data_IF_202117019092
#
_entry.id   IF_202117019092
#
_cell.length_a   1.000
_cell.length_b   1.000
_cell.length_c   1.000
_cell.angle_alpha   90.00
_cell.angle_beta   90.00
_cell.angle_gamma   90.00
#
_symmetry.space_group_name_H-M   'P 1'
#
loop_
_entity.id
_entity.type
_entity.pdbx_description
1 polymer ?
#
# COMPACT_ATOMS: atom_id res chain seq x y z
N UNK A 1 26.88 41.07 -24.03
CA UNK A 1 25.22 41.26 -24.70
C UNK A 1 25.53 39.67 -25.15
N UNK A 2 24.62 38.73 -25.06
CA UNK A 2 23.12 38.26 -24.38
C UNK A 2 23.24 37.26 -24.26
N UNK A 3 22.81 37.05 -22.47
CA UNK A 3 21.93 36.30 -21.84
C UNK A 3 20.67 36.03 -22.30
N UNK A 4 20.10 34.95 -23.23
CA UNK A 4 18.36 35.54 -23.57
C UNK A 4 17.79 34.58 -21.72
N UNK A 5 16.83 35.23 -21.50
CA UNK A 5 15.92 34.48 -20.75
C UNK A 5 15.04 33.52 -20.69
N UNK A 6 14.90 32.62 -20.22
CA UNK A 6 13.04 31.25 -20.54
C UNK A 6 11.98 32.44 -19.46
N UNK A 7 10.99 32.22 -20.40
CA UNK A 7 9.77 32.79 -19.89
C UNK A 7 8.93 31.63 -19.21
N UNK A 8 8.43 31.65 -17.84
CA UNK A 8 7.47 30.87 -17.34
C UNK A 8 6.21 31.47 -17.94
N UNK A 9 5.49 30.18 -18.40
CA UNK A 9 3.71 30.58 -18.10
C UNK A 9 2.70 30.76 -17.17
N UNK A 10 2.07 32.01 -17.02
CA UNK A 10 1.25 31.92 -15.53
C UNK A 10 0.19 31.03 -16.40
N UNK A 11 0.04 30.33 -15.02
CA UNK A 11 -1.31 29.44 -14.41
C UNK A 11 -1.72 29.84 -13.53
N UNK A 12 -3.17 30.40 -13.03
CA UNK A 12 -4.21 30.34 -12.42
C UNK A 12 -3.38 30.34 -10.65
N UNK A 13 -3.52 31.90 -10.27
CA UNK A 13 -3.88 32.01 -8.96
C UNK A 13 -4.79 32.86 -8.54
N UNK A 14 -6.35 32.68 -8.58
CA UNK A 14 -6.90 33.89 -8.07
C UNK A 14 -8.21 32.91 -6.37
N UNK A 15 -7.75 33.26 -5.43
CA UNK A 15 -8.90 33.11 -4.49
C UNK A 15 -10.20 33.82 -4.21
N UNK A 16 -11.37 33.08 -4.05
CA UNK A 16 -12.44 34.17 -3.69
C UNK A 16 -12.80 33.58 -2.17
N UNK A 17 -12.19 35.11 -1.69
CA UNK A 17 -12.91 35.50 -0.34
C UNK A 17 -13.79 36.11 -0.31
N UNK A 18 -14.83 35.67 0.37
CA UNK A 18 -16.40 36.06 0.33
C UNK A 18 -16.95 36.52 1.25
N UNK A 19 -16.97 38.36 1.66
CA UNK A 19 -17.79 38.86 2.48
C UNK A 19 -18.20 40.63 1.92
N UNK A 20 -19.38 40.52 2.11
CA UNK A 20 -19.68 42.44 2.54
C UNK A 20 -20.88 42.60 1.48
N UNK A 21 -22.04 43.10 2.32
CA UNK A 21 -23.10 43.22 1.13
C UNK A 21 -23.21 45.02 1.27
N UNK A 22 -24.76 45.21 0.43
CA UNK A 22 -24.96 47.01 0.46
C UNK A 22 -26.30 47.16 -0.93
N UNK A 23 -26.80 48.11 -0.40
CA UNK A 23 -28.51 47.83 -1.43
C UNK A 23 -28.90 48.85 -2.28
N UNK A 24 -30.14 49.17 -3.12
CA UNK A 24 -30.97 49.94 -3.60
C UNK A 24 -30.76 50.40 -4.90
N UNK A 25 -31.74 50.46 -6.19
CA UNK A 25 -33.22 50.70 -6.19
C UNK A 25 -33.38 50.29 -7.55
N UNK A 26 -35.22 49.20 -7.62
CA UNK A 26 -35.79 49.42 -8.56
C UNK A 26 -36.41 49.84 -9.73
N UNK A 27 -36.75 49.04 -10.55
CA UNK A 27 -38.03 49.35 -11.34
C UNK A 27 -38.19 50.02 -12.96
N UNK A 28 -38.98 49.61 -14.25
CA UNK A 28 -39.12 48.75 -14.66
C UNK A 28 -39.33 47.87 -15.84
N UNK A 29 -39.31 46.68 -16.28
CA UNK A 29 -39.96 45.62 -16.80
C UNK A 29 -39.62 45.64 -18.12
N UNK A 30 -39.37 44.52 -18.99
CA UNK A 30 -40.19 43.44 -19.22
C UNK A 30 -39.51 41.73 -18.72
N UNK A 31 -40.14 40.84 -17.94
CA UNK A 31 -39.53 39.70 -17.73
C UNK A 31 -40.22 38.90 -19.39
N UNK A 32 -38.33 38.51 -20.02
CA UNK A 32 -38.46 37.63 -20.44
C UNK A 32 -37.52 36.69 -19.48
N UNK A 33 -38.03 35.91 -18.54
CA UNK A 33 -37.51 34.99 -18.11
C UNK A 33 -37.22 33.98 -19.10
N UNK A 34 -35.63 33.92 -19.46
CA UNK A 34 -35.25 32.19 -20.48
C UNK A 34 -35.23 31.78 -19.65
N UNK A 35 -36.02 30.88 -19.63
CA UNK A 35 -36.27 29.00 -19.05
C UNK A 35 -35.28 28.68 -19.29
N UNK A 36 -33.87 28.26 -18.55
CA UNK A 36 -32.50 27.57 -19.04
C UNK A 36 -32.65 26.25 -19.46
N UNK A 37 -34.19 25.75 -18.98
CA UNK A 37 -34.47 24.39 -19.45
C UNK A 37 -34.82 23.98 -20.87
N UNK A 38 -35.64 25.29 -22.05
CA UNK A 38 -36.87 24.90 -22.63
C UNK A 38 -36.50 25.24 -23.97
N UNK A 39 -34.73 24.80 -24.13
CA UNK A 39 -34.03 24.40 -25.42
C UNK A 39 -33.33 23.25 -25.68
N UNK A 40 -34.00 22.49 -25.24
CA UNK A 40 -33.41 20.44 -25.78
C UNK A 40 -34.39 19.98 -26.69
N UNK A 41 -35.52 20.58 -26.20
CA UNK A 41 -37.02 19.49 -26.58
C UNK A 41 -38.07 19.57 -27.30
N UNK A 42 -38.35 20.68 -27.80
CA UNK A 42 -39.71 21.58 -28.51
C UNK A 42 -39.58 21.84 -29.53
N UNK A 43 -39.67 20.61 -30.39
CA UNK A 43 -39.92 21.04 -31.93
C UNK A 43 -41.03 19.76 -32.39
N UNK A 44 -42.03 19.58 -32.59
CA UNK A 44 -43.03 18.51 -32.88
C UNK A 44 -43.21 18.76 -34.42
N UNK A 45 -42.52 17.74 -35.39
CA UNK A 45 -43.66 17.50 -36.48
C UNK A 45 -44.65 16.73 -36.27
N UNK A 46 -45.87 16.51 -36.44
CA UNK A 46 -46.93 15.64 -36.22
C UNK A 46 -46.67 14.54 -36.76
N UNK A 47 -47.61 13.69 -35.82
CA UNK A 47 -47.89 12.24 -36.22
C UNK A 47 -48.80 11.86 -36.87
N UNK A 48 -49.21 10.62 -37.40
CA UNK A 48 -48.74 9.30 -37.26
C UNK A 48 -48.43 8.49 -38.48
N UNK A 49 -48.12 7.03 -38.33
CA UNK A 49 -47.90 6.14 -39.42
C UNK A 49 -46.61 5.83 -40.75
N UNK A 50 -46.14 4.85 -39.73
CA UNK A 50 -46.19 3.76 -40.67
C UNK A 50 -44.94 2.71 -39.75
N UNK A 51 -45.38 1.72 -39.87
CA UNK A 51 -44.39 0.68 -39.15
C UNK A 51 -43.01 0.67 -40.00
N UNK A 52 -41.65 0.98 -39.02
CA UNK A 52 -40.41 0.77 -39.23
C UNK A 52 -39.99 -0.14 -38.37
N UNK A 53 -40.17 -1.46 -38.22
CA UNK A 53 -39.14 -2.61 -37.62
C UNK A 53 -38.33 -1.78 -36.28
N UNK A 54 -38.48 -2.25 -35.28
CA UNK A 54 -37.27 -2.80 -34.20
C UNK A 54 -36.39 -3.66 -34.86
N UNK A 55 -35.17 -3.38 -35.75
CA UNK A 55 -34.90 -4.06 -36.44
C UNK A 55 -33.22 -3.31 -36.82
N UNK A 56 -32.10 -3.74 -36.03
CA UNK A 56 -30.90 -3.84 -36.76
C UNK A 56 -30.70 -2.72 -37.77
N UNK A 57 -30.87 -1.79 -38.03
CA UNK A 57 -29.69 -0.66 -38.63
C UNK A 57 -28.23 -0.49 -38.17
N UNK A 58 -27.60 -1.30 -37.55
CA UNK A 58 -25.92 -0.62 -37.44
C UNK A 58 -25.61 0.12 -39.05
N UNK A 59 -26.00 1.52 -39.02
CA UNK A 59 -25.15 2.35 -40.55
C UNK A 59 -23.94 1.66 -39.97
N UNK A 60 -22.78 1.98 -41.42
CA UNK A 60 -21.90 1.39 -41.74
C UNK A 60 -21.25 2.76 -40.83
N UNK A 61 -21.47 4.43 -40.69
CA UNK A 61 -21.04 4.85 -39.88
C UNK A 61 -21.02 5.07 -38.21
N UNK A 62 -22.26 4.15 -37.75
CA UNK A 62 -22.49 4.00 -36.42
C UNK A 62 -21.35 2.62 -35.66
N UNK A 63 -20.65 1.78 -36.27
CA UNK A 63 -19.64 0.58 -36.43
C UNK A 63 -18.00 1.31 -36.23
N UNK A 64 -17.96 2.63 -36.52
CA UNK A 64 -17.22 3.34 -36.47
C UNK A 64 -16.80 3.69 -34.97
N UNK A 65 -17.83 4.67 -34.51
CA UNK A 65 -18.24 5.19 -33.13
C UNK A 65 -18.48 3.84 -32.03
N UNK A 66 -18.86 3.14 -32.57
CA UNK A 66 -19.39 1.96 -31.47
C UNK A 66 -17.88 1.38 -30.69
N UNK A 67 -17.05 1.48 -32.25
CA UNK A 67 -15.67 0.89 -32.03
C UNK A 67 -14.21 1.89 -31.52
N UNK A 68 -14.84 3.35 -31.43
CA UNK A 68 -14.11 4.21 -30.84
C UNK A 68 -13.73 4.11 -29.33
N UNK A 69 -15.99 4.08 -28.95
CA UNK A 69 -16.27 4.20 -27.93
C UNK A 69 -15.82 3.08 -26.85
N UNK A 70 -15.70 1.47 -27.84
CA UNK A 70 -15.25 0.50 -27.13
C UNK A 70 -13.91 0.29 -26.43
N UNK A 71 -12.83 1.03 -28.25
CA UNK A 71 -11.39 1.16 -27.77
C UNK A 71 -11.01 2.22 -26.94
N UNK A 72 -12.12 3.73 -26.35
CA UNK A 72 -11.67 4.46 -25.27
C UNK A 72 -12.37 3.46 -23.93
N UNK A 73 -13.20 3.02 -24.03
CA UNK A 73 -13.37 2.44 -22.48
C UNK A 73 -12.64 1.45 -21.79
N UNK A 74 -12.03 0.11 -23.10
CA UNK A 74 -11.49 -0.82 -22.85
C UNK A 74 -9.72 -0.18 -22.36
N UNK A 75 -9.30 0.99 -23.03
CA UNK A 75 -8.39 1.82 -22.74
C UNK A 75 -8.35 1.84 -21.22
N UNK A 76 -9.12 2.69 -20.63
CA UNK A 76 -9.50 3.65 -19.46
C UNK A 76 -9.83 2.14 -18.17
N UNK A 77 -10.48 0.93 -19.24
CA UNK A 77 -10.92 -0.04 -18.31
C UNK A 77 -9.75 -0.60 -17.92
N UNK A 78 -8.81 -0.57 -19.11
CA UNK A 78 -6.99 -1.49 -18.63
C UNK A 78 -6.42 -0.51 -18.50
N UNK A 79 -6.61 0.52 -18.13
CA UNK A 79 -5.18 1.69 -17.08
C UNK A 79 -5.70 1.21 -15.60
N UNK A 80 -7.18 1.34 -15.93
CA UNK A 80 -7.83 0.85 -14.20
C UNK A 80 -6.78 -0.41 -13.58
N UNK A 81 -7.54 -1.47 -14.18
CA UNK A 81 -7.20 -2.74 -13.75
C UNK A 81 -5.96 -2.89 -13.75
N UNK A 82 -5.00 -2.07 -14.53
CA UNK A 82 -3.18 -2.28 -14.27
C UNK A 82 -3.10 -1.51 -13.35
N UNK A 83 -3.36 -0.62 -12.86
CA UNK A 83 -3.39 0.24 -11.46
C UNK A 83 -3.53 -0.42 -10.45
N UNK A 84 -4.56 -1.23 -10.28
CA UNK A 84 -5.60 -1.96 -9.06
C UNK A 84 -4.48 -3.18 -8.93
N UNK A 85 -4.12 -3.92 -10.11
CA UNK A 85 -3.21 -4.95 -9.90
C UNK A 85 -1.91 -5.24 -9.53
N UNK A 86 -1.33 -3.83 -9.77
CA UNK A 86 0.22 -3.08 -9.45
C UNK A 86 -0.24 -3.10 -7.69
N UNK A 87 -1.25 -2.27 -7.50
CA UNK A 87 -0.72 -1.62 -5.99
C UNK A 87 -1.35 -2.80 -5.00
N UNK A 88 -2.43 -4.26 -5.40
CA UNK A 88 -2.59 -5.15 -4.60
C UNK A 88 -1.07 -5.87 -4.34
N UNK A 89 -0.89 -6.00 -5.37
CA UNK A 89 0.64 -7.11 -5.79
C UNK A 89 1.93 -6.26 -4.64
N UNK A 90 2.23 -5.42 -4.44
CA UNK A 90 2.99 -4.62 -3.60
C UNK A 90 2.11 -4.20 -2.09
N UNK A 91 0.89 -4.50 -1.89
CA UNK A 91 -0.03 -4.58 -0.70
C UNK A 91 0.30 -5.87 0.00
N UNK A 92 -0.04 -6.91 -0.80
CA UNK A 92 0.11 -8.31 -0.35
C UNK A 92 1.47 -8.83 -0.23
N UNK A 93 2.63 -8.54 -0.28
CA UNK A 93 3.99 -8.90 -0.40
C UNK A 93 4.34 -8.27 1.03
N UNK A 94 4.05 -6.69 1.04
CA UNK A 94 4.35 -6.01 2.17
C UNK A 94 3.81 -6.34 3.24
N UNK A 95 2.57 -6.66 3.00
CA UNK A 95 1.84 -7.39 4.57
C UNK A 95 2.36 -8.44 5.14
N UNK A 96 2.56 -9.39 4.13
CA UNK A 96 3.12 -11.10 4.21
C UNK A 96 4.36 -10.57 4.96
N UNK A 97 5.33 -9.94 4.53
CA UNK A 97 6.52 -9.65 5.09
C UNK A 97 6.36 -9.33 6.39
N UNK A 98 5.24 -8.05 6.57
CA UNK A 98 5.31 -7.06 7.60
C UNK A 98 4.42 -8.16 9.00
N UNK A 99 3.82 -8.88 8.57
CA UNK A 99 2.97 -9.94 9.51
C UNK A 99 4.51 -11.45 9.87
N UNK A 100 5.25 -11.31 8.68
CA UNK A 100 5.99 -12.46 9.59
C UNK A 100 7.30 -11.86 10.46
N UNK A 101 7.53 -10.28 9.97
CA UNK A 101 8.82 -9.79 11.29
C UNK A 101 7.35 -9.01 12.54
N UNK A 102 6.26 -9.25 12.41
CA UNK A 102 5.31 -9.28 13.59
C UNK A 102 5.34 -9.93 14.58
N UNK A 103 5.17 -11.05 13.85
CA UNK A 103 4.94 -12.74 14.61
C UNK A 103 6.05 -12.60 14.89
N UNK A 104 7.54 -12.69 14.24
CA UNK A 104 8.65 -12.86 15.12
C UNK A 104 8.78 -12.15 16.37
N UNK A 105 8.50 -10.68 16.32
CA UNK A 105 8.81 -9.84 17.35
C UNK A 105 8.27 -10.04 18.79
N UNK A 106 6.56 -10.19 18.08
CA UNK A 106 5.60 -10.77 19.08
C UNK A 106 6.00 -12.00 19.72
N UNK A 107 6.67 -13.10 18.95
CA UNK A 107 7.16 -14.25 19.61
C UNK A 107 8.20 -13.77 20.91
N UNK A 108 8.98 -13.12 20.30
CA UNK A 108 10.57 -12.45 21.25
C UNK A 108 9.67 -11.86 22.51
N UNK A 109 8.84 -10.42 22.40
CA UNK A 109 8.51 -10.21 23.44
C UNK A 109 7.51 -11.15 24.27
N UNK A 110 6.52 -11.76 23.83
CA UNK A 110 5.95 -12.70 24.61
C UNK A 110 6.68 -13.75 25.56
N UNK A 111 7.83 -14.18 24.83
CA UNK A 111 8.60 -15.12 25.62
C UNK A 111 9.60 -14.26 27.25
N UNK A 112 9.29 -13.39 26.55
CA UNK A 112 9.62 -12.17 27.57
C UNK A 112 9.01 -11.71 28.90
N UNK A 113 7.80 -11.31 28.21
CA UNK A 113 6.81 -11.13 28.91
C UNK A 113 6.36 -12.59 30.16
N UNK A 114 6.73 -13.90 29.62
CA UNK A 114 6.27 -15.07 30.20
C UNK A 114 7.30 -15.33 31.41
N UNK A 115 8.11 -14.67 31.14
CA UNK A 115 9.66 -15.05 31.55
C UNK A 115 9.65 -13.87 32.84
N UNK A 116 9.27 -12.77 32.62
CA UNK A 116 9.12 -11.59 33.62
C UNK A 116 7.81 -11.77 34.36
N UNK A 117 6.87 -12.56 34.08
CA UNK A 117 5.44 -13.10 34.75
C UNK A 117 5.83 -14.38 35.64
N UNK A 118 6.59 -14.85 35.47
CA UNK A 118 7.33 -15.99 36.06
C UNK A 118 7.90 -15.46 37.65
N UNK A 119 8.45 -14.07 37.61
CA UNK A 119 9.21 -13.36 38.66
C UNK A 119 8.26 -12.71 39.52
N UNK A 120 6.98 -12.62 39.32
CA UNK A 120 6.14 -11.70 39.22
C UNK A 120 5.84 -12.19 41.28
N UNK A 121 6.33 -10.74 41.78
CA UNK A 121 5.87 -11.63 43.19
C UNK A 121 7.20 -11.80 44.30
N UNK A 122 8.84 -11.95 43.21
CA UNK A 122 9.82 -12.17 44.38
C UNK A 122 10.42 -10.59 43.68
N UNK A 123 10.92 -10.50 45.11
CA UNK A 123 11.88 -8.88 45.49
C UNK A 123 13.44 -9.57 45.06
N UNK A 124 14.06 -10.54 43.36
CA UNK A 124 14.81 -10.78 43.27
C UNK A 124 15.52 -9.66 42.43
N UNK A 125 16.93 -9.56 42.25
CA UNK A 125 17.48 -8.73 41.27
C UNK A 125 17.30 -9.69 40.00
N UNK A 126 16.86 -10.86 39.98
CA UNK A 126 16.65 -11.30 38.67
C UNK A 126 14.90 -10.65 37.91
N UNK A 127 14.50 -10.62 39.09
CA UNK A 127 13.48 -10.09 38.65
C UNK A 127 13.14 -8.53 37.98
N UNK A 128 13.98 -7.45 38.78
CA UNK A 128 14.47 -6.60 38.16
C UNK A 128 14.77 -6.40 36.69
N UNK A 129 16.04 -7.36 36.43
CA UNK A 129 16.55 -7.38 35.64
C UNK A 129 15.72 -8.08 34.80
N UNK A 130 14.88 -9.12 34.67
CA UNK A 130 13.60 -9.40 33.90
C UNK A 130 12.95 -8.40 33.18
N UNK A 131 12.09 -7.22 34.21
CA UNK A 131 11.70 -6.36 33.62
C UNK A 131 12.42 -5.45 33.16
N UNK A 132 13.53 -4.94 33.09
CA UNK A 132 14.53 -4.00 32.48
C UNK A 132 14.44 -4.53 30.92
N UNK A 133 14.72 -5.41 31.29
CA UNK A 133 15.02 -6.15 29.55
C UNK A 133 13.92 -6.41 28.44
N UNK A 134 12.57 -6.46 29.41
CA UNK A 134 11.29 -6.88 28.83
C UNK A 134 11.02 -5.52 28.55
N UNK A 135 11.29 -4.02 29.54
CA UNK A 135 11.28 -2.60 29.11
C UNK A 135 11.93 -2.04 27.78
N UNK A 136 13.63 -3.01 27.81
CA UNK A 136 14.31 -2.64 26.24
C UNK A 136 13.87 -2.69 25.11
N UNK A 137 13.49 -4.03 25.36
CA UNK A 137 12.45 -5.07 24.29
C UNK A 137 11.24 -4.68 23.76
N UNK A 138 9.97 -3.94 24.35
CA UNK A 138 9.56 -2.77 23.92
C UNK A 138 9.79 -2.21 23.19
N UNK A 139 10.23 -1.12 23.76
CA UNK A 139 11.11 0.56 22.80
C UNK A 139 12.08 -0.48 21.80
N UNK A 140 12.38 -1.41 21.50
CA UNK A 140 13.26 -1.61 20.45
C UNK A 140 12.72 -2.60 19.45
N UNK A 141 12.07 -3.15 19.84
CA UNK A 141 11.00 -3.92 18.54
C UNK A 141 9.89 -3.44 18.78
N UNK A 142 9.28 -2.12 18.83
CA UNK A 142 8.27 -1.17 18.56
C UNK A 142 8.26 -1.45 17.39
N UNK A 143 7.11 -1.38 17.07
CA UNK A 143 6.79 -1.45 15.38
C UNK A 143 7.53 -0.23 14.28
N UNK A 144 7.62 1.24 15.14
CA UNK A 144 7.84 2.14 14.54
C UNK A 144 9.44 2.00 14.32
N UNK A 145 10.19 1.24 15.23
CA UNK A 145 11.66 0.83 15.13
C UNK A 145 11.97 -0.29 14.04
N UNK A 146 11.36 -0.92 14.22
CA UNK A 146 11.35 -1.90 13.46
C UNK A 146 11.31 -1.76 11.92
N UNK A 147 10.21 -0.80 11.50
CA UNK A 147 9.87 -0.45 10.04
C UNK A 147 10.84 0.91 9.95
N UNK A 148 11.98 1.21 10.43
CA UNK A 148 12.26 2.57 9.89
C UNK A 148 12.92 2.64 9.43
N UNK A 149 13.60 4.09 8.67
CA UNK A 149 14.36 4.60 7.36
C UNK A 149 15.87 3.60 7.72
N UNK A 150 15.78 2.83 8.53
CA UNK A 150 17.12 2.44 8.81
C UNK A 150 17.64 1.13 8.52
N UNK A 151 16.35 0.83 8.29
CA UNK A 151 16.13 -0.86 7.86
C UNK A 151 15.49 -0.67 6.67
N UNK A 152 15.22 -0.28 6.18
CA UNK A 152 13.64 0.15 5.00
C UNK A 152 14.30 1.16 4.15
N UNK A 153 14.43 0.70 2.78
CA UNK A 153 14.35 1.98 1.75
C UNK A 153 13.07 2.51 1.25
N UNK A 154 12.97 3.78 0.81
CA UNK A 154 11.79 4.14 0.28
C UNK A 154 11.13 3.42 -0.87
N UNK A 155 11.85 2.74 -1.45
CA UNK A 155 10.81 1.50 -2.17
C UNK A 155 10.40 0.73 -1.50
N UNK A 156 10.14 0.07 -0.29
CA UNK A 156 10.10 -1.17 0.72
C UNK A 156 11.20 -1.97 0.36
N UNK A 157 12.35 -1.94 0.04
CA UNK A 157 13.50 -3.31 0.10
C UNK A 157 14.25 -2.81 1.15
N UNK A 158 14.47 -3.75 1.27
CA UNK A 158 15.32 -3.82 3.04
C UNK A 158 17.35 -3.67 2.80
N UNK A 159 17.06 -2.95 3.43
CA UNK A 159 18.88 -2.04 3.40
C UNK A 159 20.10 -3.46 3.91
N UNK A 160 19.94 -4.45 4.67
CA UNK A 160 20.51 -5.03 5.51
C UNK A 160 20.96 -6.64 4.44
N UNK A 161 22.04 -7.18 4.92
CA UNK A 161 22.48 -8.77 4.41
C UNK A 161 21.75 -10.06 4.88
N UNK A 162 20.75 -10.12 4.09
CA UNK A 162 20.09 -11.62 4.24
C UNK A 162 20.74 -12.75 3.43
N UNK A 163 20.88 -13.98 4.03
CA UNK A 163 21.26 -15.06 3.65
C UNK A 163 20.25 -16.16 3.49
N UNK A 164 19.84 -16.52 2.12
CA UNK A 164 18.86 -17.44 2.08
C UNK A 164 19.07 -18.65 2.44
N UNK A 165 17.99 -19.68 2.81
CA UNK A 165 18.10 -20.72 3.95
C UNK A 165 18.85 -21.70 3.44
N UNK A 166 18.36 -23.04 3.59
CA UNK A 166 18.39 -24.39 2.47
C UNK A 166 17.98 -24.03 0.89
N UNK A 167 17.32 -23.03 0.94
CA UNK A 167 17.27 -22.55 -0.80
C UNK A 167 17.69 -21.44 -1.57
N UNK A 168 17.99 -21.70 -3.31
CA UNK A 168 18.64 -20.65 -3.76
C UNK A 168 17.66 -19.51 -3.87
N UNK A 169 15.85 -19.61 -3.24
CA UNK A 169 15.56 -17.82 -2.95
C UNK A 169 15.44 -17.12 -1.76
N UNK A 170 15.69 -16.49 -1.09
CA UNK A 170 15.33 -15.64 0.17
C UNK A 170 13.85 -16.05 0.34
N UNK A 171 13.62 -16.54 1.95
CA UNK A 171 12.05 -16.47 1.87
C UNK A 171 11.70 -15.19 2.92
N UNK A 172 10.31 -14.75 3.20
CA UNK A 172 10.36 -13.46 4.32
C UNK A 172 10.65 -14.06 5.24
N UNK A 173 10.58 -15.41 5.85
CA UNK A 173 11.69 -15.86 7.32
C UNK A 173 12.57 -15.19 7.69
N UNK A 174 13.61 -15.61 6.41
CA UNK A 174 14.80 -15.39 6.34
C UNK A 174 15.67 -13.77 6.44
N UNK A 175 14.15 -12.86 5.78
CA UNK A 175 14.38 -11.47 5.79
C UNK A 175 14.10 -10.95 7.35
N UNK A 176 13.00 -11.84 8.08
CA UNK A 176 12.99 -11.48 9.64
C UNK A 176 13.79 -11.93 10.16
N UNK A 177 14.31 -13.08 10.09
CA UNK A 177 15.41 -13.67 11.27
C UNK A 177 16.65 -12.54 10.76
N UNK A 178 17.23 -12.09 9.85
CA UNK A 178 18.30 -11.48 9.46
C UNK A 178 17.81 -9.85 9.80
N UNK A 179 16.63 -9.00 10.10
CA UNK A 179 16.62 -8.27 10.52
C UNK A 179 17.42 -8.21 11.75
N UNK A 180 18.35 -6.67 11.75
CA UNK A 180 19.23 -6.71 13.14
C UNK A 180 18.52 -6.40 14.46
N UNK A 181 17.45 -5.71 14.73
CA UNK A 181 16.93 -5.80 15.65
C UNK A 181 16.40 -7.16 16.37
N UNK A 182 15.70 -7.87 15.58
CA UNK A 182 15.03 -9.26 15.78
C UNK A 182 16.18 -9.73 15.82
N UNK A 183 17.29 -10.53 15.32
CA UNK A 183 18.48 -11.43 15.44
C UNK A 183 19.07 -10.67 16.78
N UNK A 184 19.58 -9.20 17.32
CA UNK A 184 20.01 -9.16 18.70
C UNK A 184 19.19 -9.67 19.99
N UNK A 185 17.95 -9.76 19.45
CA UNK A 185 16.87 -9.82 20.67
C UNK A 185 17.02 -11.58 20.20
N UNK A 186 16.84 -12.09 19.41
CA UNK A 186 16.60 -13.53 19.26
C UNK A 186 17.64 -14.35 19.85
N UNK A 187 19.20 -13.52 19.47
CA UNK A 187 20.54 -14.46 20.61
C UNK A 187 20.25 -13.73 21.97
N UNK A 188 19.30 -12.87 22.67
CA UNK A 188 19.41 -12.54 23.90
C UNK A 188 18.19 -13.54 24.67
N UNK A 189 17.19 -13.67 23.82
CA UNK A 189 15.79 -14.73 24.23
C UNK A 189 16.34 -16.07 24.10
N UNK A 190 17.44 -16.99 23.18
CA UNK A 190 17.74 -17.99 23.26
C UNK A 190 18.50 -18.01 24.77
N UNK A 191 19.94 -16.94 24.91
CA UNK A 191 20.55 -16.66 26.39
C UNK A 191 19.93 -17.27 27.43
N UNK A 192 18.85 -16.89 27.46
CA UNK A 192 17.26 -16.87 28.47
C UNK A 192 16.54 -18.33 28.31
N UNK A 193 16.50 -18.63 27.25
CA UNK A 193 15.45 -19.86 27.38
C UNK A 193 16.67 -21.36 27.56
N UNK A 194 18.01 -20.98 27.83
CA UNK A 194 18.95 -21.86 27.71
C UNK A 194 19.15 -21.67 29.48
N UNK A 195 19.02 -20.79 29.55
CA UNK A 195 19.35 -20.05 31.35
C UNK A 195 18.04 -21.19 32.29
N UNK A 196 17.15 -20.83 31.58
CA UNK A 196 16.01 -21.47 32.49
C UNK A 196 15.36 -22.98 31.91
N UNK A 197 15.77 -23.40 30.96
CA UNK A 197 15.31 -24.75 30.29
C UNK A 197 14.05 -24.34 30.27
N UNK A 198 13.90 -23.42 29.35
CA UNK A 198 12.41 -23.28 28.72
C UNK A 198 12.41 -23.81 27.66
N UNK A 199 11.30 -25.05 27.14
CA UNK A 199 11.31 -25.63 26.22
C UNK A 199 10.63 -24.84 25.24
N UNK A 200 11.02 -24.47 24.21
CA UNK A 200 9.93 -23.44 22.84
C UNK A 200 9.39 -24.56 22.51
N UNK A 201 9.70 -25.82 22.12
CA UNK A 201 8.16 -26.60 21.41
C UNK A 201 7.62 -26.66 22.20
N UNK A 202 6.79 -26.40 22.97
CA UNK A 202 5.50 -25.88 24.06
C UNK A 202 4.55 -24.69 23.08
N UNK A 203 5.40 -23.60 22.29
CA UNK A 203 5.28 -22.89 21.69
C UNK A 203 4.54 -23.17 20.17
N UNK A 204 5.39 -24.21 19.68
CA UNK A 204 5.12 -24.89 18.27
C UNK A 204 4.12 -25.36 18.07
N UNK A 205 3.07 -25.53 18.92
CA UNK A 205 1.88 -26.31 18.33
C UNK A 205 0.97 -25.73 17.67
N UNK A 206 1.97 -26.17 16.21
CA UNK A 206 0.81 -25.73 14.64
C UNK A 206 -0.45 -25.97 14.81
N UNK A 207 -1.46 -26.36 16.09
CA UNK A 207 -2.86 -26.48 16.43
C UNK A 207 -3.89 -25.63 16.41
N UNK A 208 -3.44 -23.94 16.12
CA UNK A 208 -4.09 -23.07 15.22
C UNK A 208 -4.85 -23.34 14.44
N UNK A 209 -5.83 -22.79 14.12
CA UNK A 209 -6.58 -22.65 12.76
C UNK A 209 -5.29 -21.21 12.02
N UNK A 210 -4.26 -22.26 10.83
CA UNK A 210 -3.50 -21.80 10.24
C UNK A 210 -4.62 -21.33 8.71
N UNK A 211 -5.04 -20.01 8.98
CA UNK A 211 -5.15 -19.31 7.99
C UNK A 211 -4.62 -19.60 6.60
N UNK A 212 -4.86 -20.18 5.65
CA UNK A 212 -4.45 -20.65 4.91
C UNK A 212 -3.08 -20.28 4.03
N UNK A 213 -2.21 -21.26 4.49
CA UNK A 213 -0.67 -20.84 3.82
C UNK A 213 -1.18 -20.15 2.44
N UNK A 214 -1.12 -18.97 1.85
CA UNK A 214 -0.85 -18.44 0.77
C UNK A 214 0.82 -18.76 0.51
N UNK A 215 0.81 -19.66 -0.81
CA UNK A 215 1.64 -20.26 -0.80
C UNK A 215 2.88 -19.40 -0.55
N UNK A 216 4.28 -20.17 -0.22
CA UNK A 216 5.29 -19.70 -0.49
C UNK A 216 6.30 -18.83 -1.88
N UNK A 217 5.61 -17.66 -2.12
CA UNK A 217 5.96 -17.18 -2.95
C UNK A 217 7.27 -16.40 -3.38
N UNK A 218 7.81 -17.44 -4.21
CA UNK A 218 9.62 -17.21 -4.09
C UNK A 218 9.99 -15.60 -4.69
N UNK A 219 10.60 -15.22 -3.84
CA UNK A 219 11.23 -13.31 -4.22
C UNK A 219 11.80 -13.26 -5.78
N UNK A 220 10.87 -12.77 -6.45
CA UNK A 220 11.00 -12.07 -7.70
C UNK A 220 11.40 -10.79 -7.26
N UNK A 221 13.06 -10.50 -5.99
CA UNK A 221 13.23 -9.36 -6.29
C UNK A 221 13.49 -8.38 -7.51
N UNK A 222 12.73 -7.71 -7.87
CA UNK A 222 12.77 -6.46 -8.97
C UNK A 222 14.39 -5.67 -8.71
N UNK A 223 15.15 -6.36 -8.08
CA UNK A 223 16.63 -6.07 -8.32
C UNK A 223 17.16 -5.41 -10.11
N UNK A 224 17.46 -4.34 -10.34
CA UNK A 224 17.49 -3.69 -11.44
C UNK A 224 19.22 -4.84 -11.78
N UNK A 225 19.23 -5.45 -13.12
CA UNK A 225 20.34 -6.16 -13.32
C UNK A 225 21.15 -5.26 -13.28
N UNK A 226 22.24 -5.96 -12.82
CA UNK A 226 23.70 -5.36 -12.66
C UNK A 226 24.36 -4.92 -13.68
N UNK A 227 24.67 -3.97 -14.65
CA UNK A 227 25.13 -3.39 -15.32
C UNK A 227 26.08 -4.93 -16.22
N UNK A 228 25.51 -5.62 -17.11
CA UNK A 228 27.18 -6.27 -17.68
C UNK A 228 27.93 -5.72 -18.33
N UNK A 229 28.64 -5.59 -18.68
CA UNK A 229 29.92 -5.49 -19.09
C UNK A 229 29.52 -4.85 -20.61
N UNK A 230 29.95 -3.89 -21.22
CA UNK A 230 29.35 -3.86 -22.83
C UNK A 230 29.87 -4.43 -23.75
N UNK A 231 29.18 -4.90 -24.45
CA UNK A 231 29.80 -5.73 -25.84
C UNK A 231 30.69 -5.12 -26.27
N UNK A 232 32.10 -5.67 -26.25
CA UNK A 232 32.79 -5.33 -27.44
C UNK A 232 31.86 -5.97 -29.25
N UNK A 233 32.13 -5.19 -29.95
CA UNK A 233 31.47 -5.57 -31.38
C UNK A 233 32.71 -5.63 -32.16
#
# INVERSE_FOLDING_TARGET
>A
MHFQPIEPSAGDAYLSQAEGGGAVSREPEPSTALDPFDDVFGSTPASPTEHRDAQSAAHPSDMRRLQTEHATAGYREGVTAAKDSSMQSGFDEGFSLGATIGQRAGQLLGTLEGVSDAFKGQTSEAALAAEKLLTEAHEELSTTRIVSPEYWAPDGNWTFEVKAGEGEDVLFPDVANAHPLIRKWNDIVDEHINLWKINPSILDDDTGPRLDAMADEPLISSAPPAAKKPLDW
#
